data_IF_362878478503
#
_entry.id   IF_362878478503
#
_cell.length_a   1.000
_cell.length_b   1.000
_cell.length_c   1.000
_cell.angle_alpha   90.00
_cell.angle_beta   90.00
_cell.angle_gamma   90.00
#
_symmetry.space_group_name_H-M   'P 1'
#
loop_
_entity.id
_entity.type
_entity.pdbx_description
1 polymer ?
#
# COMPACT_ATOMS: atom_id res chain seq x y z
N UNK A 1 -6.54 14.34 -14.79
CA UNK A 1 -6.77 14.45 -13.09
C UNK A 1 -5.07 14.09 -13.04
N UNK A 2 -4.67 14.85 -11.81
CA UNK A 2 -2.91 15.42 -11.35
C UNK A 2 -2.70 14.13 -10.99
N UNK A 3 -1.97 13.22 -11.06
CA UNK A 3 -0.77 12.38 -10.85
C UNK A 3 -0.11 12.78 -9.40
N UNK A 4 0.09 12.09 -8.35
CA UNK A 4 1.04 12.42 -7.18
C UNK A 4 1.63 11.36 -6.78
N UNK A 5 2.78 11.81 -6.73
CA UNK A 5 4.26 10.43 -6.10
C UNK A 5 3.63 10.47 -4.37
N UNK A 6 3.71 8.97 -4.28
CA UNK A 6 3.32 8.63 -2.95
C UNK A 6 4.19 7.80 -2.17
N UNK A 7 4.52 8.11 -0.97
CA UNK A 7 5.16 6.57 -0.41
C UNK A 7 4.29 5.87 0.29
N UNK A 8 3.89 4.95 0.18
CA UNK A 8 3.46 3.46 0.80
C UNK A 8 4.09 2.69 1.57
N UNK A 9 3.97 2.93 2.81
CA UNK A 9 4.67 1.64 3.96
C UNK A 9 3.68 1.09 4.23
N UNK A 10 4.07 -0.63 3.46
CA UNK A 10 3.16 -1.95 4.32
C UNK A 10 4.50 -2.95 5.30
N UNK A 11 3.40 -3.80 6.20
CA UNK A 11 3.70 -4.48 6.52
C UNK A 11 3.54 -5.54 5.91
N UNK A 12 5.33 -6.32 5.54
CA UNK A 12 4.53 -7.87 4.74
C UNK A 12 4.89 -8.82 5.51
N UNK A 13 4.21 -10.01 5.61
CA UNK A 13 3.91 -11.15 6.39
C UNK A 13 4.45 -12.34 5.31
N UNK A 14 5.21 -13.19 5.62
CA UNK A 14 5.53 -14.14 4.79
C UNK A 14 5.22 -15.42 6.01
N UNK A 15 4.31 -16.64 5.71
CA UNK A 15 3.93 -17.64 6.68
C UNK A 15 5.62 -18.00 7.02
N UNK A 16 5.20 -18.34 8.27
CA UNK A 16 5.97 -18.63 9.37
C UNK A 16 7.02 -18.08 9.63
N UNK A 17 7.17 -16.58 10.60
CA UNK A 17 8.02 -16.16 11.24
C UNK A 17 9.07 -15.05 11.14
N UNK A 18 8.16 -13.90 9.74
CA UNK A 18 9.25 -13.04 9.35
C UNK A 18 8.17 -11.92 8.80
N UNK A 19 7.86 -10.68 9.38
CA UNK A 19 7.17 -9.55 9.10
C UNK A 19 8.41 -8.61 8.68
N UNK A 20 8.37 -8.13 7.94
CA UNK A 20 9.21 -6.39 7.24
C UNK A 20 8.15 -5.82 6.81
N UNK A 21 8.49 -4.51 7.42
CA UNK A 21 8.32 -3.29 6.70
C UNK A 21 8.36 -3.09 5.54
N UNK A 22 7.90 -2.49 4.57
CA UNK A 22 8.62 -2.53 2.97
C UNK A 22 8.13 -1.13 2.55
N UNK A 23 8.73 -0.13 1.66
CA UNK A 23 8.52 1.53 1.60
C UNK A 23 8.35 0.81 0.18
N UNK A 24 6.94 1.22 -0.17
CA UNK A 24 7.09 1.56 -1.93
C UNK A 24 7.08 2.54 -2.37
N UNK A 25 6.96 3.39 -3.70
CA UNK A 25 6.67 4.54 -4.13
C UNK A 25 6.14 4.04 -5.08
N UNK A 26 4.59 4.95 -5.16
CA UNK A 26 3.27 4.74 -6.22
C UNK A 26 3.23 6.48 -6.60
N UNK A 27 2.72 5.82 -8.08
CA UNK A 27 1.78 7.10 -8.50
C UNK A 27 0.50 7.11 -8.46
N UNK A 28 0.09 7.69 -7.83
CA UNK A 28 -1.43 7.70 -7.31
C UNK A 28 -2.17 8.83 -8.02
N UNK A 29 -3.52 8.54 -8.39
CA UNK A 29 -4.62 10.01 -8.63
C UNK A 29 -4.80 11.00 -7.49
N UNK A 30 -4.88 11.93 -7.10
CA UNK A 30 -5.06 12.97 -6.26
C UNK A 30 -6.36 11.99 -5.39
N UNK A 31 -7.33 11.67 -6.00
CA UNK A 31 -8.27 11.28 -5.73
C UNK A 31 -7.99 9.96 -5.03
N UNK A 32 -7.22 8.69 -5.59
CA UNK A 32 -7.10 8.01 -4.50
C UNK A 32 -5.94 8.12 -3.38
N UNK A 33 -5.03 8.75 -3.33
CA UNK A 33 -4.79 9.24 -2.46
C UNK A 33 -5.66 9.88 -1.25
N UNK A 34 -6.86 10.91 -1.70
CA UNK A 34 -7.92 11.54 -0.78
C UNK A 34 -8.48 10.16 -0.41
N UNK A 35 -8.88 9.47 -0.94
CA UNK A 35 -9.72 7.79 -0.60
C UNK A 35 -9.17 7.08 0.42
N UNK A 36 -7.51 6.91 0.09
CA UNK A 36 -6.59 6.29 1.19
C UNK A 36 -6.50 6.96 2.77
N UNK A 37 -6.78 7.81 3.08
CA UNK A 37 -6.73 8.04 3.90
C UNK A 37 -7.68 8.03 4.86
N UNK A 38 -8.79 7.39 4.37
CA UNK A 38 -9.98 6.80 5.47
C UNK A 38 -9.49 5.16 5.31
N UNK A 39 -10.25 4.51 6.32
CA UNK A 39 -10.31 3.19 6.44
C UNK A 39 -10.25 1.93 5.27
N UNK A 40 -11.64 2.61 4.84
CA UNK A 40 -11.75 1.85 3.37
C UNK A 40 -11.13 1.93 2.20
N UNK A 41 -10.77 3.10 1.96
CA UNK A 41 -9.16 3.42 0.93
C UNK A 41 -7.94 2.75 1.22
N UNK A 42 -7.51 2.45 2.44
CA UNK A 42 -6.15 2.07 3.00
C UNK A 42 -6.08 0.40 2.81
N UNK A 43 -7.32 -0.26 2.72
CA UNK A 43 -7.43 -1.61 2.50
C UNK A 43 -7.98 -1.67 1.58
N UNK A 44 -8.34 -0.86 0.06
CA UNK A 44 -8.40 -0.80 -1.62
C UNK A 44 -7.18 -0.68 -2.10
N UNK A 45 -6.14 0.05 -1.46
CA UNK A 45 -4.34 -0.15 -1.59
C UNK A 45 -4.28 -1.20 -1.09
N UNK A 46 -4.04 -1.37 -0.30
CA UNK A 46 -3.78 -3.40 0.69
C UNK A 46 -3.47 -3.90 -0.60
N UNK A 47 -4.92 -4.03 -0.52
CA UNK A 47 -5.39 -5.37 -1.94
C UNK A 47 -4.87 -4.82 -3.40
N UNK A 48 -4.49 -3.76 -3.65
CA UNK A 48 -3.96 -3.08 -5.04
C UNK A 48 -2.56 -3.57 -5.16
N UNK A 49 -1.59 -3.28 -3.85
CA UNK A 49 -0.48 -3.50 -3.61
C UNK A 49 0.12 -4.78 -3.65
N UNK A 50 -0.44 -5.70 -2.66
CA UNK A 50 -0.71 -7.04 -2.70
C UNK A 50 -1.24 -7.62 -3.86
N UNK A 51 -1.92 -7.06 -5.15
CA UNK A 51 -2.18 -7.74 -6.33
C UNK A 51 -0.91 -7.48 -7.09
N UNK A 52 0.04 -6.10 -7.02
CA UNK A 52 0.79 -5.48 -7.84
C UNK A 52 2.05 -6.27 -7.04
N UNK A 53 2.70 -6.05 -6.13
CA UNK A 53 3.79 -6.39 -5.78
C UNK A 53 3.92 -7.67 -5.37
N UNK A 54 2.77 -8.90 -4.77
CA UNK A 54 3.01 -9.76 -4.10
C UNK A 54 2.10 -10.55 -4.57
N UNK A 55 2.32 -11.19 -5.69
CA UNK A 55 1.15 -12.02 -6.42
C UNK A 55 0.52 -13.05 -6.09
N UNK A 56 1.83 -13.96 -4.90
CA UNK A 56 1.63 -15.41 -4.36
C UNK A 56 2.31 -15.14 -2.95
N UNK A 57 1.42 -15.39 -1.58
CA UNK A 57 1.87 -15.83 -0.30
C UNK A 57 1.69 -14.96 0.59
N UNK A 58 2.22 -13.53 0.49
CA UNK A 58 2.61 -12.43 1.58
C UNK A 58 1.03 -11.95 1.63
N UNK A 59 0.80 -11.92 3.10
CA UNK A 59 -0.35 -10.68 3.53
C UNK A 59 0.76 -9.18 3.66
N UNK A 60 -0.33 -8.27 2.78
CA UNK A 60 0.09 -7.08 2.63
C UNK A 60 -0.62 -6.18 3.74
N UNK A 61 -0.34 -5.74 4.57
CA UNK A 61 -1.14 -4.98 5.90
C UNK A 61 -0.36 -3.70 5.49
N UNK A 62 -1.17 -2.65 4.90
CA UNK A 62 -1.15 -0.86 4.69
C UNK A 62 -0.57 -0.43 6.13
N UNK A 63 0.50 0.34 6.27
CA UNK A 63 1.01 0.75 7.82
C UNK A 63 0.91 2.59 8.04
N UNK A 64 1.24 3.18 6.59
CA UNK A 64 0.64 4.12 6.56
C UNK A 64 1.08 4.40 4.99
N UNK A 65 0.27 6.02 4.54
CA UNK A 65 0.75 6.45 3.58
C UNK A 65 1.12 8.00 3.06
N UNK A 66 1.57 8.43 2.72
CA UNK A 66 2.23 10.19 2.53
C UNK A 66 2.81 10.48 1.06
N UNK A 67 2.25 11.76 0.67
CA UNK A 67 2.63 12.19 -0.43
C UNK A 67 4.04 12.69 -0.46
N UNK A 68 4.77 12.65 -1.92
CA UNK A 68 6.58 12.90 -1.56
C UNK A 68 6.43 13.60 -2.95
#
# INVERSE_FOLDING_TARGET
MAMIKVEIRATVERDRSSSRTEVFEATVSEETYRKSQNDLGRKELGAWLKNTYFPTEYDAKLSGMRKI
#
